data_IF_173682757495
#
_entry.id   IF_173682757495
#
_cell.length_a   1.000
_cell.length_b   1.000
_cell.length_c   1.000
_cell.angle_alpha   90.00
_cell.angle_beta   90.00
_cell.angle_gamma   90.00
#
_symmetry.space_group_name_H-M   'P 1'
#
loop_
_entity.id
_entity.type
_entity.pdbx_description
1 polymer ?
#
# COMPACT_ATOMS: atom_id res chain seq x y z
N UNK A 1 -6.00 -17.68 -13.57
CA UNK A 1 -6.91 -17.99 -12.33
C UNK A 1 -6.67 -16.54 -11.56
N UNK A 2 -8.06 -15.92 -11.37
CA UNK A 2 -8.01 -14.79 -10.75
C UNK A 2 -8.67 -15.30 -8.94
N UNK A 3 -7.15 -15.02 -8.34
CA UNK A 3 -7.36 -14.92 -7.17
C UNK A 3 -8.38 -14.04 -6.24
N UNK A 4 -9.55 -14.94 -6.45
CA UNK A 4 -10.30 -13.55 -5.39
C UNK A 4 -10.22 -13.89 -4.25
N UNK A 5 -9.19 -12.75 -3.53
CA UNK A 5 -9.38 -12.82 -2.01
C UNK A 5 -10.37 -12.41 -1.51
N UNK A 6 -10.58 -13.59 -0.31
CA UNK A 6 -11.46 -12.86 0.97
C UNK A 6 -11.83 -11.54 1.42
N UNK A 7 -12.99 -11.06 1.60
CA UNK A 7 -12.95 -9.66 2.73
C UNK A 7 -11.68 -9.61 3.41
N UNK A 8 -11.56 -10.92 4.38
CA UNK A 8 -10.56 -10.65 5.44
C UNK A 8 -9.05 -10.20 4.97
N UNK A 9 -8.88 -11.12 3.64
CA UNK A 9 -7.53 -10.82 3.36
C UNK A 9 -7.31 -9.47 2.36
N UNK A 10 -8.76 -9.09 1.99
CA UNK A 10 -8.21 -7.97 1.47
C UNK A 10 -8.07 -6.61 2.98
N UNK A 11 -8.50 -6.74 3.64
CA UNK A 11 -8.84 -5.63 5.23
C UNK A 11 -6.83 -6.41 5.48
N UNK A 12 -6.55 -7.52 5.58
CA UNK A 12 -4.68 -7.71 6.05
C UNK A 12 -4.37 -7.43 5.08
N UNK A 13 -4.34 -7.51 3.68
CA UNK A 13 -3.73 -6.27 2.89
C UNK A 13 -3.31 -5.65 2.74
N UNK A 14 -4.83 -4.55 3.25
CA UNK A 14 -4.67 -3.11 3.16
C UNK A 14 -3.87 -2.97 4.60
N UNK A 15 -4.07 -3.38 5.66
CA UNK A 15 -3.33 -3.10 7.31
C UNK A 15 -1.96 -3.34 6.68
N UNK A 16 -1.26 -4.18 5.88
CA UNK A 16 -0.02 -4.63 5.22
C UNK A 16 0.58 -3.54 4.29
N UNK A 17 -0.05 -3.32 3.32
CA UNK A 17 0.44 -2.01 2.56
C UNK A 17 0.50 -0.66 3.21
N UNK A 18 -0.36 -0.48 4.50
CA UNK A 18 -0.68 1.17 5.54
C UNK A 18 1.21 0.53 6.07
N UNK A 19 1.31 -0.29 6.69
CA UNK A 19 2.34 -0.22 7.70
C UNK A 19 3.45 -0.23 7.14
N UNK A 20 3.68 -1.36 5.91
CA UNK A 20 4.86 -1.16 4.78
C UNK A 20 5.16 0.41 4.14
N UNK A 21 3.90 1.02 4.22
CA UNK A 21 4.10 2.50 3.40
C UNK A 21 4.49 3.55 4.79
N UNK A 22 4.33 3.57 5.82
CA UNK A 22 5.08 4.30 6.59
C UNK A 22 6.36 3.87 6.94
N UNK A 23 6.81 2.42 6.92
CA UNK A 23 8.24 1.89 7.33
C UNK A 23 8.88 2.46 6.18
N UNK A 24 8.43 2.67 4.84
CA UNK A 24 9.04 2.99 3.82
C UNK A 24 9.18 4.35 3.51
N UNK A 25 8.37 5.06 4.02
CA UNK A 25 8.12 6.62 4.25
C UNK A 25 8.93 7.22 4.93
N UNK A 26 9.45 6.42 5.98
CA UNK A 26 10.52 6.98 7.60
C UNK A 26 11.76 6.03 6.71
N UNK A 27 12.13 5.30 6.53
CA UNK A 27 13.14 5.03 5.18
C UNK A 27 13.32 6.17 4.17
N UNK A 28 12.83 6.55 3.50
CA UNK A 28 12.99 7.81 2.51
C UNK A 28 13.14 8.98 3.15
N UNK A 29 12.95 9.37 4.09
CA UNK A 29 13.33 10.47 5.27
C UNK A 29 14.46 10.79 6.02
N UNK A 30 15.24 8.99 6.02
CA UNK A 30 16.34 9.40 6.62
C UNK A 30 16.89 8.47 5.74
N UNK A 31 16.86 8.52 4.31
CA UNK A 31 18.13 8.36 3.09
C UNK A 31 18.51 9.91 2.77
N UNK A 32 19.80 9.52 3.13
CA UNK A 32 20.92 10.65 2.50
C UNK A 32 20.87 10.62 1.03
N UNK A 33 21.35 9.50 1.24
CA UNK A 33 21.91 9.42 -0.65
C UNK A 33 20.66 9.71 -1.69
N UNK A 34 21.45 10.58 -1.99
CA UNK A 34 19.77 10.67 -3.63
C UNK A 34 19.40 10.04 -4.25
N UNK A 35 20.03 9.02 -5.18
CA UNK A 35 19.85 8.20 -5.76
C UNK A 35 19.09 7.14 -5.21
N UNK A 36 19.65 6.28 -3.70
CA UNK A 36 18.63 5.27 -3.11
C UNK A 36 17.33 6.46 -2.45
N UNK A 37 17.42 7.43 -1.98
CA UNK A 37 16.34 8.21 -1.73
C UNK A 37 15.03 8.33 -2.92
N UNK A 38 15.81 8.47 -4.37
CA UNK A 38 14.90 8.53 -5.47
C UNK A 38 13.87 7.21 -5.40
N UNK A 39 14.74 6.03 -5.79
CA UNK A 39 14.17 4.37 -5.68
C UNK A 39 13.29 4.19 -4.73
N UNK A 40 13.63 4.45 -3.19
CA UNK A 40 12.83 4.40 -2.64
C UNK A 40 11.23 4.97 -2.69
N UNK A 41 11.67 6.00 -2.92
CA UNK A 41 10.30 7.13 -3.23
C UNK A 41 9.67 6.60 -4.32
N UNK A 42 9.99 5.58 -5.48
CA UNK A 42 9.64 5.62 -6.73
C UNK A 42 8.77 4.04 -6.13
N UNK A 43 9.04 2.97 -5.15
CA UNK A 43 8.86 2.28 -4.41
C UNK A 43 7.79 2.53 -3.52
N UNK A 44 7.46 3.55 -2.65
CA UNK A 44 6.34 4.50 -1.87
C UNK A 44 5.51 4.71 -2.89
N UNK A 45 5.63 5.22 -4.07
CA UNK A 45 4.92 5.73 -4.69
C UNK A 45 3.64 4.51 -5.15
N UNK A 46 4.66 3.48 -5.72
CA UNK A 46 3.97 2.26 -6.03
C UNK A 46 2.92 1.48 -4.90
N UNK A 47 3.31 1.50 -3.81
CA UNK A 47 2.71 0.80 -2.81
C UNK A 47 2.02 1.68 -2.45
N UNK A 48 1.65 3.40 -2.76
CA UNK A 48 0.48 4.03 -2.32
C UNK A 48 -0.37 4.09 -3.37
N UNK A 49 0.09 3.37 -4.99
CA UNK A 49 -0.80 3.21 -5.88
C UNK A 49 -1.82 1.89 -5.38
N UNK A 50 -0.72 0.80 -5.10
CA UNK A 50 -1.35 -0.77 -4.52
C UNK A 50 -2.81 -0.38 -3.67
N UNK A 51 -2.14 0.68 -2.57
CA UNK A 51 -2.76 0.80 -1.32
C UNK A 51 -4.69 1.24 -1.67
N UNK A 52 -4.42 2.41 -2.58
CA UNK A 52 -5.31 2.57 -3.09
C UNK A 52 -6.66 1.81 -3.99
N UNK A 53 -6.03 0.85 -4.73
CA UNK A 53 -6.78 -0.06 -5.24
C UNK A 53 -7.46 -0.68 -3.96
N UNK A 54 -6.44 -1.43 -3.18
CA UNK A 54 -7.31 -1.96 -2.55
C UNK A 54 -8.63 -1.61 -1.53
N UNK A 55 -8.69 0.01 -1.12
CA UNK A 55 -9.02 0.79 -0.55
C UNK A 55 -10.36 1.11 -1.48
N UNK A 56 -9.85 0.79 -2.87
CA UNK A 56 -11.56 0.92 -3.65
C UNK A 56 -12.07 -0.49 -3.60
N UNK A 57 -11.61 -1.26 -3.18
CA UNK A 57 -12.12 -2.89 -3.40
C UNK A 57 -12.94 -3.38 -1.74
N UNK A 58 -12.23 -2.37 -0.65
CA UNK A 58 -12.72 -2.35 0.44
C UNK A 58 -14.20 -1.71 0.18
N UNK A 59 -14.03 -0.68 0.05
CA UNK A 59 -15.27 0.42 -0.40
C UNK A 59 -16.51 -0.33 -1.02
N UNK A 60 -16.11 -1.40 -2.46
CA UNK A 60 -17.44 -1.83 -2.84
C UNK A 60 -17.87 -3.18 -2.14
N UNK A 61 -17.21 -3.47 -1.29
CA UNK A 61 -17.52 -4.73 -0.60
C UNK A 61 -17.86 -4.48 1.14
N UNK A 62 -18.26 -3.24 1.43
CA UNK A 62 -19.33 -2.32 2.06
C UNK A 62 -20.22 -2.14 1.53
N UNK A 63 -21.95 -2.51 1.64
CA UNK A 63 -23.07 -2.20 1.11
C UNK A 63 -23.05 -0.89 1.76
N UNK A 64 -23.40 0.14 1.09
CA UNK A 64 -24.02 1.65 1.48
C UNK A 64 -25.48 1.35 2.54
N UNK A 65 -25.04 1.23 3.66
CA UNK A 65 -25.96 1.25 4.97
C UNK A 65 -27.26 2.60 4.21
#
# INVERSE_FOLDING_TARGET
MVLELSPQQVHLLHACLAESSEELHDEVLHTDQREMRGELRAKLEQLQALQRQVEALLRQEQPSL
#
